data_IF_753391383066
#
_entry.id   IF_753391383066
#
_cell.length_a   1.000
_cell.length_b   1.000
_cell.length_c   1.000
_cell.angle_alpha   90.00
_cell.angle_beta   90.00
_cell.angle_gamma   90.00
#
_symmetry.space_group_name_H-M   'P 1'
#
loop_
_entity.id
_entity.type
_entity.pdbx_description
1 polymer ?
#
# COMPACT_ATOMS: atom_id res chain seq x y z
N UNK A 1 17.39 -9.50 19.86
CA UNK A 1 18.29 -8.87 18.58
C UNK A 1 19.24 -8.17 19.78
N UNK A 2 19.39 -8.17 20.34
CA UNK A 2 21.02 -7.26 20.74
C UNK A 2 21.21 -5.77 20.51
N UNK A 3 19.78 -5.59 19.98
CA UNK A 3 19.80 -3.98 19.16
C UNK A 3 19.33 -2.69 20.57
N UNK A 4 20.02 -1.62 20.32
CA UNK A 4 19.53 -0.49 21.23
C UNK A 4 18.18 0.07 20.56
N UNK A 5 17.30 1.04 20.69
CA UNK A 5 16.15 2.00 20.14
C UNK A 5 17.28 2.79 19.13
N UNK A 6 18.27 2.99 19.67
CA UNK A 6 19.02 4.60 18.81
C UNK A 6 19.42 3.12 17.95
N UNK A 7 20.12 2.07 17.36
CA UNK A 7 20.77 1.17 16.47
C UNK A 7 19.62 1.08 15.80
N UNK A 8 17.83 1.18 15.80
CA UNK A 8 17.51 0.52 15.66
C UNK A 8 16.68 2.19 14.20
N UNK A 9 16.85 3.31 14.81
CA UNK A 9 16.19 4.41 14.57
C UNK A 9 17.63 4.60 13.27
N UNK A 10 18.98 4.75 13.91
CA UNK A 10 19.61 4.71 12.80
C UNK A 10 19.98 3.65 11.70
N UNK A 11 19.79 2.75 11.70
CA UNK A 11 19.70 1.45 10.85
C UNK A 11 18.05 1.86 9.64
N UNK A 12 16.92 2.29 10.35
CA UNK A 12 15.83 2.54 9.46
C UNK A 12 16.30 3.69 8.88
N UNK A 13 16.66 5.27 9.13
CA UNK A 13 16.89 6.13 8.56
C UNK A 13 17.43 6.40 7.47
N UNK A 14 19.07 5.09 8.29
CA UNK A 14 19.83 4.95 6.62
C UNK A 14 18.97 4.55 5.39
N UNK A 15 18.26 3.07 5.84
CA UNK A 15 17.36 2.52 4.82
C UNK A 15 16.67 3.89 3.60
N UNK A 16 16.17 4.36 4.43
CA UNK A 16 15.40 5.10 4.08
C UNK A 16 15.80 6.19 2.97
N UNK A 17 16.93 6.72 3.49
CA UNK A 17 17.61 7.91 2.89
C UNK A 17 18.15 7.39 1.46
N UNK A 18 18.56 6.26 1.24
CA UNK A 18 19.51 5.31 0.71
C UNK A 18 18.28 4.80 -0.31
N UNK A 19 17.30 4.18 -0.56
CA UNK A 19 16.44 3.64 -1.06
C UNK A 19 15.07 4.18 -1.15
N UNK A 20 15.09 5.42 -0.86
CA UNK A 20 13.93 6.43 -0.82
C UNK A 20 12.38 6.07 -0.84
N UNK A 21 12.29 4.91 0.18
CA UNK A 21 11.77 4.37 0.30
C UNK A 21 11.18 3.87 1.96
N UNK A 22 10.13 3.66 2.27
CA UNK A 22 10.18 3.62 3.85
C UNK A 22 10.31 1.79 3.74
N UNK A 23 10.98 1.26 4.63
CA UNK A 23 11.97 -0.08 4.58
C UNK A 23 10.99 -1.34 4.80
N UNK A 24 9.67 -1.63 5.02
CA UNK A 24 8.18 -2.15 4.85
C UNK A 24 7.18 -2.14 5.19
N UNK A 25 6.01 -2.30 5.01
CA UNK A 25 4.77 -2.25 5.35
C UNK A 25 4.46 -1.33 6.65
N UNK A 26 4.85 -0.43 6.79
CA UNK A 26 4.71 -0.34 8.37
C UNK A 26 3.34 -0.02 9.23
N UNK A 27 2.15 -0.57 8.35
CA UNK A 27 0.89 -0.21 8.68
C UNK A 27 0.16 -1.34 8.49
N UNK A 28 -0.67 -1.76 8.75
CA UNK A 28 -1.46 -2.53 8.23
C UNK A 28 -2.78 -1.78 7.73
N UNK A 29 -3.53 -2.10 6.72
CA UNK A 29 -4.45 -1.33 6.18
C UNK A 29 -5.51 -0.80 6.74
N UNK A 30 -5.81 0.47 6.63
CA UNK A 30 -6.50 1.59 7.07
C UNK A 30 -8.13 0.60 7.02
N UNK A 31 -9.23 0.85 7.83
CA UNK A 31 -10.32 0.28 7.69
C UNK A 31 -11.01 0.75 6.70
N UNK A 32 -11.14 1.84 6.26
CA UNK A 32 -10.94 2.04 4.69
C UNK A 32 -10.83 1.14 4.19
N UNK A 33 -9.52 1.09 4.03
CA UNK A 33 -8.57 -0.11 2.27
C UNK A 33 -9.30 -1.82 3.22
N UNK A 34 -9.37 -1.70 4.12
CA UNK A 34 -9.96 -2.80 5.21
C UNK A 34 -11.48 -3.77 4.52
N UNK A 35 -12.31 -2.57 4.43
CA UNK A 35 -13.40 -2.85 3.90
C UNK A 35 -14.03 -2.52 2.72
N UNK A 36 -13.06 -1.88 1.42
CA UNK A 36 -13.20 -1.89 0.44
C UNK A 36 -12.34 -3.20 -0.31
N UNK A 37 -11.76 -3.98 0.47
CA UNK A 37 -11.17 -5.00 0.16
C UNK A 37 -12.44 -6.07 0.65
N UNK A 38 -12.64 -5.98 1.62
CA UNK A 38 -13.96 -7.11 2.26
C UNK A 38 -15.29 -6.81 0.65
N UNK A 39 -15.75 -5.77 0.39
CA UNK A 39 -16.73 -5.70 -0.40
C UNK A 39 -16.56 -5.85 -1.69
N UNK A 40 -15.24 -5.66 -2.15
CA UNK A 40 -14.73 -6.45 -3.38
C UNK A 40 -14.65 -7.76 -3.65
N UNK A 41 -13.70 -8.81 -2.39
CA UNK A 41 -14.69 -10.06 -1.99
C UNK A 41 -15.67 -10.38 -2.22
N UNK A 42 -16.99 -9.89 -1.53
CA UNK A 42 -18.23 -10.09 -1.63
C UNK A 42 -19.09 -9.23 -3.18
N UNK A 43 -18.00 -9.26 -3.97
CA UNK A 43 -18.75 -8.70 -5.59
C UNK A 43 -19.74 -7.56 -5.32
N UNK A 44 -19.51 -6.59 -4.28
CA UNK A 44 -19.87 -5.34 -4.22
C UNK A 44 -18.95 -3.87 -4.50
N UNK A 45 -19.38 -2.97 -5.43
CA UNK A 45 -18.70 -2.06 -6.08
C UNK A 45 -17.98 -2.89 -6.89
N UNK A 46 -17.89 -3.86 -7.33
CA UNK A 46 -16.71 -3.96 -8.40
C UNK A 46 -17.12 -4.08 -9.95
N UNK A 47 -16.10 -3.17 -10.47
CA UNK A 47 -16.60 -2.86 -11.81
C UNK A 47 -16.05 -3.33 -13.02
N UNK A 48 -15.76 -3.97 -14.27
CA UNK A 48 -15.43 -4.37 -15.39
C UNK A 48 -15.14 -3.44 -16.44
N UNK A 49 -13.33 -3.79 -16.84
CA UNK A 49 -12.90 -3.23 -17.89
C UNK A 49 -12.89 -4.27 -18.91
N UNK A 50 -13.01 -4.02 -20.33
CA UNK A 50 -12.77 -4.98 -21.40
C UNK A 50 -11.30 -5.31 -21.72
N UNK A 51 -10.06 -3.76 -21.80
CA UNK A 51 -9.05 -3.19 -22.12
C UNK A 51 -8.54 -2.06 -21.27
N UNK A 52 -7.72 -1.63 -21.39
CA UNK A 52 -6.73 -0.80 -20.62
C UNK A 52 -7.31 0.81 -21.15
N UNK A 53 -8.08 1.02 -22.72
CA UNK A 53 -8.36 2.05 -22.95
C UNK A 53 -9.78 2.08 -22.47
N UNK A 54 -10.28 1.59 -22.26
CA UNK A 54 -11.55 1.01 -21.77
C UNK A 54 -11.42 1.40 -20.15
N UNK A 55 -10.79 0.87 -19.54
CA UNK A 55 -10.25 1.31 -18.43
C UNK A 55 -10.35 2.40 -17.63
N UNK A 56 -9.29 3.29 -18.68
CA UNK A 56 -8.27 4.61 -18.37
C UNK A 56 -10.14 5.47 -18.96
N UNK A 57 -10.90 5.49 -19.90
CA UNK A 57 -12.30 5.80 -19.85
C UNK A 57 -13.04 6.50 -19.29
N UNK A 58 -13.26 5.05 -18.55
CA UNK A 58 -13.98 5.09 -16.84
C UNK A 58 -13.99 5.42 -16.07
N UNK A 59 -12.14 6.04 -15.58
CA UNK A 59 -12.03 6.38 -14.59
C UNK A 59 -11.24 7.73 -14.84
N UNK A 60 -11.55 8.43 -16.34
CA UNK A 60 -11.47 9.59 -16.44
C UNK A 60 -10.35 10.13 -16.35
N UNK A 61 -9.21 9.06 -16.67
CA UNK A 61 -7.75 9.13 -16.52
C UNK A 61 -6.89 9.36 -18.50
#
# INVERSE_FOLDING_TARGET
MGLTISDLVRITLTKVAREKALPFDLREPNQLTIQSIKNSEAGIDVHKAKDADDLFDKLGI
#
